data_IF_596644201768
#
_entry.id   IF_596644201768
#
_cell.length_a   1.000
_cell.length_b   1.000
_cell.length_c   1.000
_cell.angle_alpha   90.00
_cell.angle_beta   90.00
_cell.angle_gamma   90.00
#
_symmetry.space_group_name_H-M   'P 1'
#
loop_
_entity.id
_entity.type
_entity.pdbx_description
1 polymer ?
#
# COMPACT_ATOMS: atom_id res chain seq x y z
N UNK A 1 13.89 3.33 9.52
CA UNK A 1 12.67 2.90 10.02
C UNK A 1 12.47 2.58 8.20
N UNK A 2 12.40 0.81 8.31
CA UNK A 2 12.07 0.10 6.71
C UNK A 2 10.26 0.40 6.85
N UNK A 3 10.20 -0.23 4.74
CA UNK A 3 9.03 0.27 4.29
C UNK A 3 8.25 -0.44 5.06
N UNK A 4 8.45 -1.72 5.30
CA UNK A 4 7.52 -2.86 6.42
C UNK A 4 7.24 -1.93 7.61
N UNK A 5 7.60 -1.75 8.35
CA UNK A 5 7.55 -0.60 9.59
C UNK A 5 6.36 0.41 9.34
N UNK A 6 6.48 0.94 7.93
CA UNK A 6 5.99 2.03 7.81
C UNK A 6 4.68 1.37 7.48
N UNK A 7 4.69 0.58 6.89
CA UNK A 7 3.46 -0.32 6.22
C UNK A 7 2.51 -0.71 7.37
N UNK A 8 2.98 -1.40 8.81
CA UNK A 8 2.39 -1.73 9.71
C UNK A 8 1.78 -0.61 10.20
N UNK A 9 2.48 0.69 10.89
CA UNK A 9 2.34 2.10 11.09
C UNK A 9 0.71 2.37 10.98
N UNK A 10 0.72 2.69 9.66
CA UNK A 10 -0.26 3.18 8.58
C UNK A 10 -1.36 1.81 8.96
N UNK A 11 -1.28 0.42 9.06
CA UNK A 11 -2.23 -0.38 9.20
C UNK A 11 -2.63 0.08 10.59
N UNK A 12 -2.08 -0.28 11.80
CA UNK A 12 -2.25 0.45 12.77
C UNK A 12 -3.69 1.62 13.13
N UNK A 13 -2.85 2.57 12.46
CA UNK A 13 -3.63 3.64 12.19
C UNK A 13 -4.87 3.59 11.72
N UNK A 14 -5.24 2.61 10.95
CA UNK A 14 -6.47 2.15 9.99
C UNK A 14 -7.12 1.63 11.24
N UNK A 15 -6.56 0.87 11.64
CA UNK A 15 -7.26 0.33 12.73
C UNK A 15 -7.76 0.38 13.49
N UNK A 16 -7.43 1.39 14.36
CA UNK A 16 -7.41 3.01 15.46
C UNK A 16 -8.27 3.71 14.86
N UNK A 17 -8.64 3.88 13.75
CA UNK A 17 -10.05 4.70 13.21
C UNK A 17 -11.16 4.13 12.52
N UNK A 18 -11.32 2.30 12.16
CA UNK A 18 -11.94 1.79 12.60
C UNK A 18 -12.92 1.73 13.95
N UNK A 19 -12.18 1.47 14.71
CA UNK A 19 -12.45 1.20 15.88
C UNK A 19 -13.62 2.61 16.39
N UNK A 20 -12.30 3.75 16.15
CA UNK A 20 -13.17 5.19 16.76
C UNK A 20 -14.27 5.20 16.49
N UNK A 21 -14.33 5.09 15.22
CA UNK A 21 -15.28 5.07 14.18
C UNK A 21 -16.67 4.22 14.71
N UNK A 22 -16.73 2.96 15.42
CA UNK A 22 -17.10 2.16 15.30
C UNK A 22 -17.54 1.47 14.05
N UNK A 23 -16.72 0.81 13.15
CA UNK A 23 -17.11 0.55 11.93
C UNK A 23 -15.85 -1.00 12.19
N UNK A 24 -16.86 -2.01 11.74
CA UNK A 24 -16.39 -3.17 10.81
C UNK A 24 -14.56 -3.27 10.97
N UNK A 25 -14.12 -4.07 10.92
CA UNK A 25 -12.48 -4.27 11.11
C UNK A 25 -11.75 -4.70 9.70
N UNK A 26 -11.48 -3.71 8.65
CA UNK A 26 -10.84 -3.97 7.42
C UNK A 26 -11.76 -3.57 6.79
N UNK A 27 -12.69 -2.42 7.20
CA UNK A 27 -13.80 -1.69 6.72
C UNK A 27 -13.19 -0.77 5.63
N UNK A 28 -11.94 -0.47 5.57
CA UNK A 28 -11.66 0.20 5.45
C UNK A 28 -9.87 -0.10 3.71
N UNK A 29 -9.85 0.27 3.04
CA UNK A 29 -8.95 -0.17 2.09
C UNK A 29 -7.74 0.44 2.28
N UNK A 30 -6.78 0.26 2.36
CA UNK A 30 -5.65 0.88 2.49
C UNK A 30 -4.89 0.87 0.66
N UNK A 31 -4.74 2.07 -0.12
CA UNK A 31 -4.50 1.85 -1.42
C UNK A 31 -2.87 2.65 -1.26
N UNK A 32 -1.92 1.83 -1.36
CA UNK A 32 -0.66 2.02 -1.87
C UNK A 32 0.11 3.36 -3.04
N UNK A 33 0.48 4.13 -2.95
CA UNK A 33 0.45 4.98 -3.87
C UNK A 33 1.92 4.63 -4.24
N UNK A 34 2.24 4.03 -5.84
CA UNK A 34 3.00 3.65 -5.99
C UNK A 34 3.68 4.49 -7.18
N UNK A 35 3.14 5.82 -7.74
CA UNK A 35 4.02 6.69 -8.89
C UNK A 35 4.67 7.24 -8.48
N UNK A 36 5.81 7.15 -9.70
CA UNK A 36 7.18 7.51 -9.56
C UNK A 36 7.96 6.65 -8.41
N UNK A 37 7.88 5.32 -8.11
CA UNK A 37 8.62 4.44 -7.49
C UNK A 37 9.03 3.49 -8.62
N UNK A 38 10.11 2.79 -8.22
CA UNK A 38 10.38 2.14 -9.24
C UNK A 38 10.19 0.29 -8.82
N UNK A 39 10.30 -0.41 -9.38
CA UNK A 39 10.43 -1.70 -8.93
C UNK A 39 10.86 -2.29 -7.94
N UNK A 40 12.32 -1.81 -7.43
CA UNK A 40 12.96 -2.24 -6.58
C UNK A 40 12.56 -1.75 -4.87
N UNK A 41 11.53 -0.35 -5.10
CA UNK A 41 10.60 0.05 -4.39
C UNK A 41 9.68 -0.65 -3.88
N UNK A 42 9.07 -1.39 -4.31
CA UNK A 42 7.92 -1.54 -4.81
C UNK A 42 7.58 -3.32 -4.15
N UNK A 43 8.88 -3.86 -4.46
CA UNK A 43 8.96 -5.62 -4.48
C UNK A 43 8.79 -5.68 -2.44
N UNK A 44 9.40 -4.78 -1.84
CA UNK A 44 9.32 -5.31 -0.14
C UNK A 44 7.74 -4.70 0.28
N UNK A 45 7.25 -4.00 -0.61
CA UNK A 45 6.03 -3.58 0.40
C UNK A 45 4.86 -4.70 -0.58
N UNK A 46 5.21 -5.40 -1.41
CA UNK A 46 4.78 -6.46 -2.10
C UNK A 46 4.91 -7.70 -0.99
N UNK A 47 6.20 -8.13 -0.76
CA UNK A 47 6.65 -8.83 0.05
C UNK A 47 6.04 -8.73 1.41
N UNK A 48 5.56 -7.23 2.37
CA UNK A 48 5.08 -7.22 3.22
C UNK A 48 3.78 -7.20 3.34
N UNK A 49 3.11 -7.60 1.75
CA UNK A 49 1.72 -8.44 2.15
C UNK A 49 0.78 -7.20 1.82
N UNK A 50 1.31 -5.79 1.03
CA UNK A 50 0.05 -4.88 0.34
C UNK A 50 0.08 -5.55 -0.88
N UNK A 51 -0.93 -5.15 -1.28
CA UNK A 51 -1.56 -5.43 -2.53
C UNK A 51 -2.56 -4.82 -3.52
N UNK A 52 -3.22 -3.61 -2.68
CA UNK A 52 -3.76 -2.33 -3.14
C UNK A 52 -3.12 -1.56 -3.59
N UNK A 53 -2.97 -1.30 -4.64
CA UNK A 53 -1.75 0.01 -5.35
C UNK A 53 -2.57 1.36 -6.42
N UNK A 54 -1.87 1.92 -5.82
CA UNK A 54 -2.51 3.27 -6.94
C UNK A 54 -1.88 4.10 -7.93
N UNK A 55 -1.96 4.10 -9.16
CA UNK A 55 -1.03 4.25 -10.26
C UNK A 55 -2.02 5.71 -10.96
N UNK A 56 -1.38 7.01 -11.23
CA UNK A 56 -1.96 8.09 -11.48
C UNK A 56 -1.44 8.11 -13.44
N UNK A 57 -0.31 7.40 -13.64
CA UNK A 57 -0.24 7.23 -15.43
C UNK A 57 -0.29 6.22 -15.68
N UNK A 58 -1.16 5.60 -17.24
CA UNK A 58 -1.39 4.09 -17.25
C UNK A 58 0.11 3.88 -18.30
N UNK A 59 0.55 4.38 -18.58
CA UNK A 59 1.95 4.11 -19.57
C UNK A 59 2.78 3.77 -18.66
N UNK A 60 3.03 4.25 -17.33
CA UNK A 60 3.82 3.69 -16.26
C UNK A 60 3.32 2.81 -15.46
N UNK A 61 2.35 2.54 -15.50
CA UNK A 61 2.14 1.06 -14.65
C UNK A 61 2.39 0.10 -16.00
N UNK A 62 1.94 0.17 -17.11
CA UNK A 62 2.12 -0.68 -18.17
C UNK A 62 3.91 -1.55 -18.53
N UNK A 63 4.45 -0.69 -18.20
CA UNK A 63 5.66 -1.26 -17.88
C UNK A 63 6.23 -1.40 -16.96
N UNK A 64 5.67 -1.04 -15.74
CA UNK A 64 6.15 -1.47 -14.38
C UNK A 64 5.96 -2.72 -13.80
N UNK A 65 4.73 -2.68 -13.82
CA UNK A 65 3.38 -3.83 -13.30
C UNK A 65 4.11 -5.20 -13.66
N UNK A 66 4.57 -5.29 -15.06
CA UNK A 66 4.89 -6.72 -15.54
C UNK A 66 5.89 -7.48 -15.01
N UNK A 67 6.65 -6.51 -14.44
CA UNK A 67 7.97 -7.24 -14.14
C UNK A 67 7.74 -7.05 -12.30
N UNK A 68 6.72 -7.15 -11.68
CA UNK A 68 6.25 -7.11 -10.16
C UNK A 68 5.85 -8.42 -10.03
#
# INVERSE_FOLDING_TARGET
MSVEERLQEVRTRIGKAEETANRSAGSVSLVAVSKTFDAGDIRPVIASGQRVFGENRVQESQGKWPEL
#
